data_IF_748935310050
#
_entry.id   IF_748935310050
#
_cell.length_a   1.000
_cell.length_b   1.000
_cell.length_c   1.000
_cell.angle_alpha   90.00
_cell.angle_beta   90.00
_cell.angle_gamma   90.00
#
_symmetry.space_group_name_H-M   'P 1'
#
loop_
_entity.id
_entity.type
_entity.pdbx_description
1 polymer ?
#
# COMPACT_ATOMS: atom_id res chain seq x y z
N UNK A 1 -10.44 7.31 -17.91
CA UNK A 1 -10.01 8.13 -17.06
C UNK A 1 -10.78 8.85 -16.22
N UNK A 2 -10.51 8.93 -15.10
CA UNK A 2 -11.94 9.37 -14.43
C UNK A 2 -11.65 11.09 -14.17
N UNK A 3 -12.85 11.73 -14.46
CA UNK A 3 -12.82 13.40 -13.88
C UNK A 3 -12.40 13.61 -12.65
N UNK A 4 -11.69 14.81 -12.60
CA UNK A 4 -11.46 15.75 -11.53
C UNK A 4 -12.04 15.33 -10.09
N UNK A 5 -13.39 15.81 -10.25
CA UNK A 5 -14.67 15.62 -9.23
C UNK A 5 -15.90 14.49 -9.98
N UNK A 6 -15.67 13.18 -9.85
CA UNK A 6 -16.05 11.90 -10.06
C UNK A 6 -17.49 12.31 -9.40
N UNK A 7 -18.88 11.57 -10.04
CA UNK A 7 -19.88 11.51 -9.13
C UNK A 7 -19.62 9.65 -9.13
N UNK A 8 -20.35 9.22 -7.81
CA UNK A 8 -20.82 7.92 -7.08
C UNK A 8 -20.55 6.82 -8.39
N UNK A 9 -21.71 7.43 -9.57
CA UNK A 9 -22.26 6.29 -10.81
C UNK A 9 -20.65 6.39 -11.25
N UNK A 10 -19.85 7.07 -11.64
CA UNK A 10 -18.23 6.98 -12.93
C UNK A 10 -17.65 6.23 -11.41
N UNK A 11 -17.38 5.92 -10.44
CA UNK A 11 -17.01 5.74 -9.54
C UNK A 11 -16.96 4.23 -9.69
N UNK A 12 -18.55 4.16 -9.32
CA UNK A 12 -18.90 2.56 -9.19
C UNK A 12 -18.29 1.60 -10.13
N UNK A 13 -18.77 2.19 -11.36
CA UNK A 13 -18.64 1.71 -13.11
C UNK A 13 -17.18 1.46 -12.90
N UNK A 14 -16.29 1.89 -13.02
CA UNK A 14 -14.49 1.72 -13.02
C UNK A 14 -14.13 1.11 -12.17
N UNK A 15 -14.35 1.23 -10.67
CA UNK A 15 -14.03 0.21 -9.57
C UNK A 15 -14.49 -0.94 -8.92
N UNK A 16 -16.09 -1.19 -9.27
CA UNK A 16 -16.61 -2.22 -9.17
C UNK A 16 -16.93 -2.98 -10.40
N UNK A 17 -17.22 -2.01 -11.66
CA UNK A 17 -17.69 -2.98 -12.73
C UNK A 17 -16.79 -3.36 -13.93
N UNK A 18 -16.01 -2.48 -13.82
CA UNK A 18 -14.73 -2.81 -14.74
C UNK A 18 -13.39 -3.23 -13.55
N UNK A 19 -13.29 -3.07 -12.66
CA UNK A 19 -12.66 -3.92 -11.66
C UNK A 19 -10.94 -2.95 -12.23
N UNK A 20 -11.35 -1.70 -12.41
CA UNK A 20 -9.99 -1.08 -12.44
C UNK A 20 -9.33 -0.87 -11.62
N UNK A 21 -7.64 -0.88 -10.88
CA UNK A 21 -7.23 -0.33 -9.98
C UNK A 21 -6.03 0.44 -10.41
N UNK A 22 -5.12 1.50 -9.80
CA UNK A 22 -4.44 1.90 -10.27
C UNK A 22 -3.03 1.55 -11.18
N UNK A 23 -2.74 1.70 -12.00
CA UNK A 23 -1.50 0.91 -12.74
C UNK A 23 -0.33 1.39 -11.57
N UNK A 24 0.77 0.67 -11.87
CA UNK A 24 1.61 0.87 -11.45
C UNK A 24 2.67 1.10 -12.70
N UNK A 25 3.52 2.14 -12.50
CA UNK A 25 4.95 2.64 -13.51
C UNK A 25 5.74 1.02 -13.54
N UNK A 26 6.25 0.77 -14.63
CA UNK A 26 7.01 -0.22 -14.64
C UNK A 26 8.59 0.06 -14.64
N UNK A 27 9.06 1.19 -13.76
CA UNK A 27 10.42 1.12 -13.14
C UNK A 27 10.28 0.75 -12.07
N UNK A 28 8.82 0.50 -11.29
CA UNK A 28 8.97 -0.33 -9.89
C UNK A 28 9.10 -1.60 -10.11
N UNK A 29 9.23 -2.31 -11.04
CA UNK A 29 9.81 -3.48 -11.29
C UNK A 29 11.43 -3.87 -11.21
N UNK A 30 12.08 -2.34 -10.98
CA UNK A 30 13.62 -2.17 -10.78
C UNK A 30 13.88 -2.48 -9.77
N UNK A 31 13.01 -2.67 -8.73
CA UNK A 31 13.50 -2.09 -7.19
C UNK A 31 12.70 -3.11 -6.65
N UNK A 32 13.60 -4.49 -5.75
CA UNK A 32 12.93 -5.09 -4.74
C UNK A 32 12.08 -4.43 -3.56
N UNK A 33 12.55 -3.11 -2.79
CA UNK A 33 11.52 -2.72 -2.14
C UNK A 33 10.07 -2.37 -2.66
N UNK A 34 10.34 -1.67 -3.86
CA UNK A 34 9.23 -1.28 -4.41
C UNK A 34 8.17 -2.21 -5.24
N UNK A 35 8.27 -3.47 -5.59
CA UNK A 35 8.31 -4.59 -5.56
C UNK A 35 7.48 -5.03 -5.11
N UNK A 36 7.94 -4.99 -3.96
CA UNK A 36 7.35 -5.48 -2.28
C UNK A 36 5.70 -4.52 -1.90
N UNK A 37 6.28 -3.37 -2.41
CA UNK A 37 5.27 -2.47 -1.97
C UNK A 37 4.18 -2.44 -2.90
N UNK A 38 4.25 -2.92 -4.23
CA UNK A 38 3.37 -3.20 -4.96
C UNK A 38 2.24 -4.22 -4.93
N UNK A 39 2.77 -5.54 -4.35
CA UNK A 39 2.46 -6.42 -3.45
C UNK A 39 1.36 -6.40 -2.62
N UNK A 40 1.42 -5.57 -1.29
CA UNK A 40 1.49 -4.97 -0.30
C UNK A 40 0.32 -4.63 -0.41
N UNK A 41 0.03 -3.30 -1.66
CA UNK A 41 -1.24 -2.38 -2.57
C UNK A 41 -2.10 -3.58 -3.13
N UNK A 42 -1.43 -4.19 -3.66
CA UNK A 42 -2.38 -5.17 -4.26
C UNK A 42 -3.49 -6.24 -3.64
N UNK A 43 -2.39 -6.56 -2.22
CA UNK A 43 -3.52 -7.12 -1.31
C UNK A 43 -4.67 -6.56 -0.68
N UNK A 44 -4.44 -5.05 -0.31
CA UNK A 44 -4.61 -4.26 0.05
C UNK A 44 -6.50 -3.81 -0.74
N UNK A 45 -6.07 -3.36 -1.74
CA UNK A 45 -7.32 -3.38 -2.82
C UNK A 45 -8.57 -4.22 -3.62
N UNK A 46 -7.93 -5.58 -2.94
CA UNK A 46 -8.57 -6.67 -3.43
C UNK A 46 -9.66 -6.97 -3.54
N UNK A 47 -10.38 -7.26 -4.35
CA UNK A 47 -11.94 -7.74 -4.79
C UNK A 47 -12.64 -8.00 -3.73
N UNK A 48 -12.00 -9.14 -3.29
CA UNK A 48 -12.70 -9.84 -2.01
C UNK A 48 -12.40 -9.36 -0.78
N UNK A 49 -13.22 -8.62 -0.06
CA UNK A 49 -12.71 -7.77 0.94
C UNK A 49 -12.32 -9.13 2.14
N UNK A 50 -12.41 -10.07 2.41
CA UNK A 50 -11.79 -11.06 3.77
C UNK A 50 -10.19 -11.17 3.05
N UNK A 51 -10.10 -11.51 2.02
CA UNK A 51 -8.83 -11.06 1.23
C UNK A 51 -7.44 -10.22 1.61
N UNK A 52 -8.49 -8.49 2.29
CA UNK A 52 -7.46 -7.87 2.54
C UNK A 52 -6.88 -7.88 3.19
N UNK A 53 -5.63 -7.07 3.32
CA UNK A 53 -4.92 -7.09 4.68
C UNK A 53 -5.80 -6.17 5.80
N UNK A 54 -5.39 -6.54 7.00
CA UNK A 54 -5.40 -5.73 8.27
C UNK A 54 -4.56 -4.67 8.65
N UNK A 55 -4.68 -3.62 8.94
CA UNK A 55 -3.83 -2.35 9.28
C UNK A 55 -2.42 -3.66 10.11
N UNK A 56 -2.45 -3.99 10.97
CA UNK A 56 -1.41 -4.74 11.91
C UNK A 56 -0.61 -5.47 10.83
N UNK A 57 -1.29 -6.20 9.72
CA UNK A 57 -0.42 -7.28 8.97
C UNK A 57 -0.01 -6.32 7.81
N UNK A 58 -0.43 -5.49 7.53
CA UNK A 58 0.38 -4.07 6.15
C UNK A 58 1.35 -3.81 7.02
N UNK A 59 1.32 -3.23 8.37
CA UNK A 59 2.53 -2.84 9.38
C UNK A 59 3.53 -3.45 9.25
N UNK A 60 3.16 -5.02 9.75
CA UNK A 60 4.06 -6.18 9.79
C UNK A 60 4.47 -6.62 8.08
N UNK A 61 3.87 -6.72 7.55
CA UNK A 61 4.63 -6.68 5.93
C UNK A 61 5.61 -5.86 5.39
N UNK A 62 4.99 -4.27 5.47
CA UNK A 62 6.16 -3.15 5.37
C UNK A 62 7.44 -3.28 5.98
N UNK A 63 7.42 -3.44 7.43
CA UNK A 63 8.74 -3.76 8.37
C UNK A 63 9.29 -4.47 7.77
N UNK A 64 9.08 -5.82 7.54
CA UNK A 64 9.68 -7.00 7.01
C UNK A 64 10.04 -6.73 5.95
N UNK A 65 9.53 -5.98 4.88
CA UNK A 65 9.90 -5.55 3.59
C UNK A 65 11.42 -4.13 3.44
N UNK A 66 10.79 -3.92 4.05
CA UNK A 66 12.32 -3.05 5.04
C UNK A 66 13.56 -3.27 5.54
N UNK A 67 13.41 -4.29 6.23
CA UNK A 67 14.09 -5.35 6.85
C UNK A 67 15.19 -5.91 5.85
N UNK A 68 14.30 -6.94 5.03
CA UNK A 68 14.82 -7.31 3.44
C UNK A 68 15.14 -6.73 2.40
N UNK A 69 15.03 -5.80 2.74
CA UNK A 69 15.55 -4.57 1.74
C UNK A 69 16.99 -3.46 2.22
N UNK A 70 16.72 -3.16 3.27
CA UNK A 70 17.89 -2.19 3.43
C UNK A 70 18.90 -2.59 5.35
N UNK A 71 20.08 -3.05 5.03
CA UNK A 71 20.72 -2.92 6.54
C UNK A 71 20.33 -2.34 7.86
N UNK A 72 20.56 -2.76 8.92
CA UNK A 72 20.13 -2.04 9.77
C UNK A 72 19.58 -0.78 10.33
N UNK A 73 19.91 -0.01 10.01
CA UNK A 73 20.14 1.34 10.50
C UNK A 73 18.84 2.25 10.02
N UNK A 74 17.79 2.21 8.91
CA UNK A 74 16.76 2.45 9.10
C UNK A 74 15.41 1.85 9.63
N UNK A 75 15.25 1.03 10.08
CA UNK A 75 14.18 0.90 10.86
C UNK A 75 14.06 1.15 12.03
N UNK A 76 14.95 1.25 12.89
CA UNK A 76 14.92 2.55 14.17
C UNK A 76 14.44 4.04 13.65
N UNK A 77 15.00 4.53 13.20
CA UNK A 77 13.85 5.93 12.66
C UNK A 77 12.76 5.86 12.16
N UNK A 78 12.24 4.92 11.42
CA UNK A 78 10.89 4.80 10.95
C UNK A 78 10.24 4.44 12.36
N UNK A 79 10.43 3.56 13.05
CA UNK A 79 9.82 2.53 14.22
C UNK A 79 9.55 4.42 15.39
N UNK A 80 10.60 5.15 15.45
CA UNK A 80 10.89 6.21 16.36
C UNK A 80 9.43 7.42 15.96
N UNK A 81 9.91 7.37 14.82
CA UNK A 81 8.89 8.54 14.26
C UNK A 81 7.31 7.85 14.30
N UNK A 82 6.66 6.75 13.90
CA UNK A 82 5.54 6.16 13.98
C UNK A 82 5.06 5.98 15.28
N UNK A 83 5.85 6.27 16.59
CA UNK A 83 5.67 6.26 17.13
C UNK A 83 5.54 7.37 18.48
N UNK A 84 6.60 8.39 17.69
CA UNK A 84 6.31 9.71 18.02
C UNK A 84 4.83 10.04 17.70
N UNK A 85 4.16 10.12 16.56
CA UNK A 85 3.12 9.91 16.29
C UNK A 85 2.37 9.51 16.76
N UNK A 86 2.19 8.16 17.70
CA UNK A 86 1.11 7.70 18.22
C UNK A 86 1.14 8.31 19.93
N UNK A 87 1.81 9.18 20.42
CA UNK A 87 1.99 9.48 21.76
C UNK A 87 0.42 10.78 21.64
N UNK A 88 0.11 10.30 22.41
CA UNK A 88 -0.88 11.21 22.98
C UNK A 88 -0.27 12.64 23.61
N UNK A 89 -0.95 13.63 23.32
CA UNK A 89 -0.03 14.81 23.76
C UNK A 89 -0.17 15.14 25.37
#
# INVERSE_FOLDING_TARGET
>A
MVPHDPSFEIMKEVVCVQQKRPTFPNEWSNNKLLQGMMVIIKECWSQNAAARLTSLRVDKKLTKLLTDCKSPVVVSEVEQDIMDLLKPS
#
